data_IF_291368111561
#
_entry.id   IF_291368111561
#
_cell.length_a   1.000
_cell.length_b   1.000
_cell.length_c   1.000
_cell.angle_alpha   90.00
_cell.angle_beta   90.00
_cell.angle_gamma   90.00
#
_symmetry.space_group_name_H-M   'P 1'
#
loop_
_entity.id
_entity.type
_entity.pdbx_description
1 polymer ?
#
# COMPACT_ATOMS: atom_id res chain seq x y z
N UNK A 1 -17.35 10.35 5.70
CA UNK A 1 -16.61 9.93 6.73
C UNK A 1 -14.87 10.21 6.42
N UNK A 2 -14.28 10.48 5.20
CA UNK A 2 -13.72 10.53 4.55
C UNK A 2 -12.95 12.58 5.05
N UNK A 3 -14.32 12.79 4.22
CA UNK A 3 -14.41 14.27 4.51
C UNK A 3 -14.37 14.96 6.20
N UNK A 4 -14.23 14.32 6.98
CA UNK A 4 -14.33 14.80 7.83
C UNK A 4 -12.95 14.88 8.62
N UNK A 5 -12.01 14.45 8.04
CA UNK A 5 -10.41 14.65 8.07
C UNK A 5 -9.79 15.71 7.74
N UNK A 6 -10.68 16.17 6.62
CA UNK A 6 -10.23 17.49 6.01
C UNK A 6 -8.96 17.06 5.40
N UNK A 7 -7.49 18.08 5.56
CA UNK A 7 -6.30 18.42 5.80
C UNK A 7 -5.59 17.75 7.17
N UNK A 8 -6.09 16.70 7.59
CA UNK A 8 -5.29 16.43 9.14
C UNK A 8 -4.55 15.13 8.67
N UNK A 9 -5.05 14.29 7.67
CA UNK A 9 -4.23 13.26 6.86
C UNK A 9 -3.57 13.40 5.50
N UNK A 10 -3.32 12.90 4.69
CA UNK A 10 -2.63 12.73 3.57
C UNK A 10 -2.16 11.53 2.73
N UNK A 11 -2.80 10.10 3.46
CA UNK A 11 -2.83 9.11 3.10
C UNK A 11 -3.67 8.34 3.94
N UNK A 12 -4.62 7.70 2.55
CA UNK A 12 -5.26 6.28 2.94
C UNK A 12 -5.04 5.14 2.84
N UNK A 13 -4.88 4.46 3.78
CA UNK A 13 -4.19 3.12 3.67
C UNK A 13 -5.37 1.78 4.16
N UNK A 14 -5.95 1.10 2.70
CA UNK A 14 -6.48 -0.26 2.72
C UNK A 14 -5.85 -1.43 3.14
N UNK A 15 -6.36 -1.68 4.64
CA UNK A 15 -5.52 -3.17 4.95
C UNK A 15 -6.16 -4.20 4.79
N UNK A 16 -5.44 -5.36 4.51
CA UNK A 16 -5.82 -6.54 4.05
C UNK A 16 -6.60 -6.59 2.54
N UNK A 17 -7.59 -7.00 2.73
CA UNK A 17 -9.15 -6.87 1.49
C UNK A 17 -8.00 -8.38 0.63
N UNK A 18 -7.35 -9.02 0.98
CA UNK A 18 -6.30 -10.16 -0.08
C UNK A 18 -7.44 -10.90 -0.47
N UNK A 19 -8.46 -11.46 0.26
CA UNK A 19 -8.93 -12.73 -0.57
C UNK A 19 -10.14 -11.83 -1.63
N UNK A 20 -10.25 -10.33 -1.72
CA UNK A 20 -11.48 -9.82 -2.65
C UNK A 20 -10.32 -8.86 -3.06
N UNK A 21 -9.42 -9.01 -4.42
CA UNK A 21 -8.77 -7.94 -5.06
C UNK A 21 -9.52 -7.08 -5.86
N UNK A 22 -10.79 -7.08 -6.05
CA UNK A 22 -11.35 -6.52 -6.99
C UNK A 22 -12.17 -5.56 -6.34
N UNK A 23 -12.34 -5.52 -4.83
CA UNK A 23 -12.98 -4.45 -3.95
C UNK A 23 -11.69 -3.22 -3.59
N UNK A 24 -10.73 -4.13 -3.14
CA UNK A 24 -9.07 -3.19 -2.90
C UNK A 24 -9.01 -2.58 -4.23
N UNK A 25 -9.34 -2.76 -5.49
CA UNK A 25 -9.23 -1.90 -6.90
C UNK A 25 -10.33 -0.69 -6.50
N UNK A 26 -11.45 -1.21 -6.67
CA UNK A 26 -12.58 -0.45 -6.87
C UNK A 26 -12.54 0.64 -5.52
N UNK A 27 -12.19 0.29 -4.54
CA UNK A 27 -11.45 1.20 -3.26
C UNK A 27 -10.77 2.00 -3.76
N UNK A 28 -9.45 1.86 -4.13
CA UNK A 28 -8.46 2.76 -4.62
C UNK A 28 -8.82 3.78 -5.24
N UNK A 29 -9.55 3.14 -6.70
CA UNK A 29 -9.81 3.80 -7.37
C UNK A 29 -11.10 5.28 -6.91
N UNK A 30 -11.78 4.90 -6.23
CA UNK A 30 -13.00 5.73 -5.47
C UNK A 30 -12.70 6.44 -4.78
N UNK A 31 -11.52 6.45 -3.74
CA UNK A 31 -10.65 7.25 -3.16
C UNK A 31 -10.27 8.47 -4.04
N UNK A 32 -9.02 8.18 -4.76
CA UNK A 32 -8.30 8.62 -5.84
C UNK A 32 -9.65 9.64 -6.97
N UNK A 33 -10.84 9.15 -7.36
CA UNK A 33 -11.53 10.00 -8.35
C UNK A 33 -12.73 10.85 -6.78
N UNK A 34 -13.22 10.74 -5.78
CA UNK A 34 -13.65 11.22 -5.01
C UNK A 34 -12.63 12.44 -3.76
N UNK A 35 -11.29 11.84 -3.58
CA UNK A 35 -10.58 12.58 -2.67
C UNK A 35 -9.57 12.69 -3.42
N UNK A 36 -9.59 13.34 -4.33
CA UNK A 36 -7.86 13.64 -5.06
C UNK A 36 -6.67 14.16 -4.73
N UNK A 37 -6.81 14.71 -3.16
CA UNK A 37 -5.98 15.44 -2.16
C UNK A 37 -5.13 14.22 -1.04
N UNK A 38 -5.62 12.65 -0.83
CA UNK A 38 -5.20 12.30 -0.47
C UNK A 38 -4.17 11.05 -0.97
N UNK A 39 -3.16 10.42 -0.87
CA UNK A 39 -2.49 9.20 -1.07
C UNK A 39 -3.69 8.46 -0.94
N UNK A 40 -3.35 6.83 -1.64
CA UNK A 40 -4.00 5.62 -1.33
C UNK A 40 -2.57 4.89 -1.37
N UNK A 41 -2.29 3.82 -0.36
CA UNK A 41 -1.81 2.56 -0.07
C UNK A 41 -2.92 1.62 -0.08
N UNK A 42 -1.82 0.82 0.08
CA UNK A 42 -2.48 -1.20 0.25
C UNK A 42 -1.61 -1.70 1.24
N UNK A 43 -1.57 -2.28 2.18
CA UNK A 43 -0.87 -3.40 3.15
C UNK A 43 -1.40 -4.81 2.97
N UNK A 44 -0.86 -5.19 2.40
CA UNK A 44 -1.12 -6.89 2.18
C UNK A 44 -0.11 -7.97 2.86
N UNK A 45 -0.55 -9.14 3.15
CA UNK A 45 0.05 -10.15 4.02
C UNK A 45 0.92 -10.79 2.54
N UNK A 46 0.36 -10.54 1.34
CA UNK A 46 0.59 -11.44 0.09
C UNK A 46 2.25 -11.18 0.04
N UNK A 47 2.91 -12.01 -0.27
CA UNK A 47 4.38 -11.75 -0.86
C UNK A 47 4.83 -10.51 -1.88
N UNK A 48 3.44 -11.27 -2.71
CA UNK A 48 3.58 -10.65 -4.20
C UNK A 48 2.47 -9.99 -4.43
N UNK A 49 2.77 -8.89 -5.86
CA UNK A 49 1.02 -8.55 -5.80
C UNK A 49 0.22 -9.00 -7.06
N UNK A 50 -1.12 -9.37 -6.67
CA UNK A 50 -1.99 -9.96 -7.17
C UNK A 50 -2.06 -9.85 -9.02
N UNK A 51 -1.96 -10.55 -10.22
CA UNK A 51 -2.05 -9.67 -11.37
C UNK A 51 -3.29 -8.95 -11.48
N UNK A 52 -4.37 -9.56 -10.21
CA UNK A 52 -5.56 -8.74 -10.75
C UNK A 52 -5.81 -7.38 -10.16
N UNK A 53 -4.69 -7.36 -9.32
CA UNK A 53 -4.54 -5.82 -8.37
C UNK A 53 -3.73 -4.29 -10.01
N UNK A 54 -4.80 -3.71 -9.93
CA UNK A 54 -4.10 -2.59 -10.72
C UNK A 54 -3.11 -1.75 -9.60
N UNK A 55 -1.72 -1.43 -9.98
CA UNK A 55 -1.03 -1.07 -9.19
C UNK A 55 -0.85 0.62 -9.25
N UNK A 56 -1.41 0.87 -10.77
CA UNK A 56 -1.73 2.03 -10.81
C UNK A 56 -2.41 3.22 -9.96
N UNK A 57 -3.72 2.35 -9.57
CA UNK A 57 -4.60 2.88 -8.73
C UNK A 57 -3.96 2.82 -7.01
N UNK A 58 -2.62 2.99 -6.77
CA UNK A 58 -2.32 3.26 -5.45
C UNK A 58 -0.83 3.90 -5.76
N UNK A 59 -0.78 4.86 -4.60
CA UNK A 59 0.51 5.62 -4.17
C UNK A 59 1.47 4.28 -3.46
N UNK A 60 1.01 3.36 -2.92
CA UNK A 60 2.27 2.89 -1.80
C UNK A 60 1.22 1.83 -1.86
N UNK A 61 2.23 0.38 -1.97
CA UNK A 61 1.92 -0.97 -1.64
C UNK A 61 3.15 -1.41 -0.55
N UNK A 62 2.22 -1.86 0.84
CA UNK A 62 3.13 -2.82 1.07
C UNK A 62 2.61 -4.31 1.26
N UNK A 63 3.96 -5.73 0.64
CA UNK A 63 3.55 -6.70 1.15
C UNK A 63 4.68 -7.39 1.93
N UNK A 64 4.02 -8.74 2.08
CA UNK A 64 4.97 -9.87 3.54
C UNK A 64 4.38 -10.24 4.17
N UNK A 65 3.99 -11.14 4.88
CA UNK A 65 3.48 -11.19 6.34
C UNK A 65 4.59 -10.87 7.31
N UNK A 66 3.74 -10.65 8.45
CA UNK A 66 5.32 -10.73 9.64
C UNK A 66 5.74 -12.21 9.93
N UNK A 67 6.95 -11.87 10.28
CA UNK A 67 7.40 -13.44 10.53
C UNK A 67 8.44 -12.62 11.77
N UNK A 68 7.98 -13.67 12.30
CA UNK A 68 8.45 -12.92 13.99
C UNK A 68 10.09 -12.88 14.03
N UNK A 69 11.07 -13.73 13.07
CA UNK A 69 12.24 -14.00 13.14
C UNK A 69 13.09 -13.19 12.29
N UNK A 70 12.40 -12.87 11.79
CA UNK A 70 12.80 -11.63 10.42
C UNK A 70 12.16 -10.43 11.01
N UNK A 71 11.57 -10.27 12.06
CA UNK A 71 11.46 -8.49 12.70
C UNK A 71 10.33 -8.09 11.66
N UNK A 72 10.15 -6.68 12.16
CA UNK A 72 9.38 -5.40 11.85
C UNK A 72 10.05 -4.79 10.41
N UNK A 73 9.42 -4.25 9.74
CA UNK A 73 10.15 -3.20 8.59
C UNK A 73 10.95 -2.61 8.86
N UNK A 74 11.74 -2.07 9.81
CA UNK A 74 13.07 -1.31 10.47
C UNK A 74 13.86 -2.27 10.21
N UNK A 75 13.87 -3.79 10.63
CA UNK A 75 14.65 -4.51 10.39
C UNK A 75 15.41 -5.08 9.06
N UNK A 76 16.70 -5.05 8.75
CA UNK A 76 17.39 -5.52 7.28
C UNK A 76 17.66 -6.60 7.29
N UNK A 77 16.44 -7.80 8.48
CA UNK A 77 16.08 -9.09 7.71
C UNK A 77 14.74 -9.55 7.22
N UNK A 78 14.32 -8.03 7.21
CA UNK A 78 12.64 -8.10 7.38
C UNK A 78 12.47 -9.02 6.17
N UNK A 79 11.37 -9.52 5.62
CA UNK A 79 10.73 -10.16 4.54
C UNK A 79 9.91 -9.34 3.97
N UNK A 80 9.26 -8.34 4.37
CA UNK A 80 8.57 -7.09 3.92
C UNK A 80 8.96 -6.32 2.89
N UNK A 81 8.12 -5.63 2.32
CA UNK A 81 8.23 -5.00 1.37
C UNK A 81 7.64 -3.12 0.83
N UNK A 82 8.28 -2.48 0.86
CA UNK A 82 7.43 -1.22 0.68
C UNK A 82 7.38 -0.56 -0.37
N UNK A 83 6.48 -0.58 -1.22
CA UNK A 83 6.83 -0.07 -2.47
C UNK A 83 5.83 1.64 -2.65
N UNK A 84 6.79 2.23 -3.40
CA UNK A 84 5.97 3.80 -3.98
C UNK A 84 6.31 3.54 -5.62
N UNK A 85 5.02 3.94 -5.89
CA UNK A 85 4.04 4.54 -7.15
C UNK A 85 5.29 5.78 -7.34
N UNK A 86 6.08 5.48 -8.68
CA UNK A 86 6.41 6.98 -9.53
C UNK A 86 5.97 7.02 -10.38
N UNK A 87 5.77 6.25 -12.11
CA UNK A 87 5.26 6.84 -13.48
C UNK A 87 4.28 5.15 -13.73
N UNK A 88 2.99 5.65 -14.74
CA UNK A 88 2.56 3.99 -15.11
C UNK A 88 2.26 3.56 -13.91
N UNK A 89 2.90 1.79 -14.34
CA UNK A 89 2.84 0.59 -13.54
C UNK A 89 4.21 0.63 -12.69
N UNK A 90 5.11 1.68 -12.78
CA UNK A 90 6.18 1.51 -11.79
C UNK A 90 6.18 1.95 -10.43
N UNK A 91 7.03 1.04 -9.95
CA UNK A 91 7.20 0.95 -8.35
C UNK A 91 8.54 0.47 -7.93
N UNK A 92 9.08 1.34 -7.12
CA UNK A 92 10.63 1.30 -5.87
C UNK A 92 10.39 1.22 -5.07
N UNK A 93 11.18 0.39 -5.10
CA UNK A 93 11.29 -0.61 -3.37
C UNK A 93 11.58 0.53 -2.53
N UNK A 94 11.34 1.39 -1.12
CA UNK A 94 11.68 2.19 -0.41
C UNK A 94 12.11 1.38 1.18
N UNK A 95 11.58 0.14 1.06
CA UNK A 95 12.06 -0.51 2.38
C UNK A 95 13.25 -0.06 3.14
N UNK A 96 14.27 -0.32 2.66
CA UNK A 96 15.76 0.32 2.95
C UNK A 96 15.58 1.81 3.66
N UNK A 97 14.80 2.16 3.59
CA UNK A 97 14.47 4.11 3.79
C UNK A 97 14.37 3.71 5.52
N UNK A 98 13.40 2.44 5.62
CA UNK A 98 12.96 2.65 6.99
C UNK A 98 13.90 1.62 7.93
N UNK A 99 15.20 0.92 7.53
CA UNK A 99 15.91 0.11 8.29
C UNK A 99 16.57 1.00 9.41
N UNK A 100 16.54 0.25 10.65
CA UNK A 100 17.34 1.34 11.59
C UNK A 100 19.08 0.51 11.62
#
# INVERSE_FOLDING_TARGET
MIERFGNSITCICLMGGDAEPSSINMLARYIHKMHKGYKVAWYSGRQLIPSTIRKSDFDYIKLGPYIEHLGCLKERTTNQRLYKHIVGEDFIDITETFWK
#
